data_IF_877091819407
#
_entry.id   IF_877091819407
#
_cell.length_a   1.000
_cell.length_b   1.000
_cell.length_c   1.000
_cell.angle_alpha   90.00
_cell.angle_beta   90.00
_cell.angle_gamma   90.00
#
_symmetry.space_group_name_H-M   'P 1'
#
loop_
_entity.id
_entity.type
_entity.pdbx_description
1 polymer ?
#
# COMPACT_ATOMS: atom_id res chain seq x y z
N UNK A 1 -11.45 -19.74 -0.61
CA UNK A 1 -10.21 -20.26 -0.17
C UNK A 1 -9.20 -19.45 0.54
N UNK A 2 -8.63 -20.06 1.43
CA UNK A 2 -7.23 -19.00 2.04
C UNK A 2 -6.38 -18.98 1.22
N UNK A 3 -5.65 -19.60 0.45
CA UNK A 3 -4.53 -19.36 -1.06
C UNK A 3 -4.89 -17.98 -1.74
N UNK A 4 -6.54 -17.97 -2.35
CA UNK A 4 -7.10 -16.69 -2.86
C UNK A 4 -6.48 -15.06 -2.15
N UNK A 5 -6.86 -15.69 -0.68
CA UNK A 5 -6.86 -14.75 0.02
C UNK A 5 -5.40 -14.34 0.12
N UNK A 6 -4.50 -14.64 0.78
CA UNK A 6 -3.39 -14.60 0.79
C UNK A 6 -2.47 -14.23 -0.75
N UNK A 7 -2.74 -14.89 -1.79
CA UNK A 7 -2.42 -14.47 -3.27
C UNK A 7 -3.19 -12.88 -3.43
N UNK A 8 -3.96 -12.93 -3.10
CA UNK A 8 -4.89 -11.36 -3.16
C UNK A 8 -4.19 -10.03 -2.82
N UNK A 9 -3.50 -10.40 -1.06
CA UNK A 9 -2.84 -9.51 -0.27
C UNK A 9 -1.66 -9.40 -0.84
N UNK A 10 -0.57 -10.15 -1.33
CA UNK A 10 0.47 -10.24 -1.37
C UNK A 10 1.51 -10.25 -2.82
N UNK A 11 0.94 -10.73 -4.08
CA UNK A 11 1.30 -11.13 -5.45
C UNK A 11 0.24 -10.27 -6.17
N UNK A 12 -1.19 -10.30 -6.68
CA UNK A 12 -1.77 -9.76 -7.58
C UNK A 12 -3.53 -9.60 -7.31
N UNK A 13 -4.14 -8.60 -7.95
CA UNK A 13 -5.76 -8.93 -6.82
C UNK A 13 -6.40 -9.40 -8.44
N UNK A 14 -5.74 -9.94 -8.95
CA UNK A 14 -6.80 -10.97 -9.83
C UNK A 14 -5.89 -12.14 -10.28
N UNK A 15 -5.86 -13.37 -9.38
CA UNK A 15 -4.61 -14.70 -9.57
C UNK A 15 -5.92 -15.18 -10.76
N UNK A 16 -4.76 -16.31 -11.56
CA UNK A 16 -5.20 -16.98 -12.27
C UNK A 16 -6.07 -18.46 -11.17
N UNK A 17 -6.82 -18.83 -12.30
CA UNK A 17 -7.82 -20.13 -11.43
C UNK A 17 -6.79 -21.14 -11.44
N UNK A 18 -5.62 -21.14 -12.05
CA UNK A 18 -4.58 -22.45 -12.07
C UNK A 18 -3.75 -22.47 -11.11
N UNK A 19 -3.21 -21.39 -10.78
CA UNK A 19 -2.29 -20.22 -10.04
C UNK A 19 -2.64 -20.89 -8.35
N UNK A 20 -4.14 -20.23 -8.20
CA UNK A 20 -4.82 -20.63 -6.72
C UNK A 20 -4.71 -22.22 -6.71
N UNK A 21 -5.33 -22.65 -7.58
CA UNK A 21 -5.55 -24.30 -7.93
C UNK A 21 -4.44 -25.19 -7.02
N UNK A 22 -3.17 -24.84 -7.81
CA UNK A 22 -1.65 -25.73 -7.40
C UNK A 22 -1.42 -25.13 -6.05
N UNK A 23 -1.44 -23.81 -5.45
CA UNK A 23 -1.47 -23.11 -3.82
C UNK A 23 -1.98 -23.89 -3.04
N UNK A 24 -3.08 -24.19 -3.41
CA UNK A 24 -4.34 -24.81 -2.68
C UNK A 24 -4.18 -26.29 -2.61
N UNK A 25 -3.85 -26.96 -3.54
CA UNK A 25 -3.24 -28.50 -3.41
C UNK A 25 -1.99 -28.71 -2.55
N UNK A 26 -1.20 -28.05 -2.92
CA UNK A 26 0.08 -27.76 -2.04
C UNK A 26 -0.32 -27.38 -0.48
N UNK A 27 -1.10 -26.32 -0.41
CA UNK A 27 -1.81 -26.27 1.65
C UNK A 27 -1.74 -27.03 1.81
N UNK A 28 -2.83 -28.41 0.68
CA UNK A 28 -3.92 -29.48 1.21
C UNK A 28 -2.94 -30.35 1.41
N UNK A 29 -1.89 -30.65 0.38
CA UNK A 29 -0.89 -31.85 0.95
C UNK A 29 0.31 -31.34 2.38
N UNK A 30 0.04 -30.41 2.38
CA UNK A 30 0.82 -29.93 3.80
C UNK A 30 0.49 -30.00 5.09
N UNK A 31 -1.09 -30.42 4.91
CA UNK A 31 -2.04 -30.64 6.29
C UNK A 31 -1.85 -29.08 6.60
N UNK A 32 -2.25 -27.82 5.51
CA UNK A 32 -2.33 -26.79 6.26
C UNK A 32 -1.06 -26.06 6.76
N UNK A 33 -0.54 -26.45 6.67
CA UNK A 33 0.69 -26.03 7.21
C UNK A 33 1.43 -24.17 6.46
N UNK A 34 0.86 -23.17 7.09
CA UNK A 34 0.96 -21.44 6.27
C UNK A 34 2.74 -21.09 6.24
N UNK A 35 3.40 -21.95 6.92
CA UNK A 35 4.40 -21.78 6.48
C UNK A 35 5.25 -22.31 5.35
N UNK A 36 4.62 -23.14 4.66
CA UNK A 36 4.95 -24.22 3.11
C UNK A 36 4.14 -23.26 2.15
N UNK A 37 2.48 -22.85 2.41
CA UNK A 37 1.70 -22.35 1.66
C UNK A 37 2.51 -20.23 1.11
N UNK A 38 3.08 -19.95 2.18
CA UNK A 38 4.14 -18.37 2.23
C UNK A 38 5.29 -19.20 1.65
N UNK A 39 5.85 -19.97 1.67
CA UNK A 39 7.09 -20.62 0.82
C UNK A 39 7.04 -20.43 -0.48
N UNK A 40 5.67 -21.21 -0.65
CA UNK A 40 5.57 -21.97 -2.28
C UNK A 40 5.02 -20.36 -3.02
N UNK A 41 3.81 -19.55 -2.22
CA UNK A 41 4.04 -17.93 -2.79
C UNK A 41 4.84 -17.41 -2.91
N UNK A 42 5.96 -16.98 -2.39
CA UNK A 42 6.66 -16.04 -2.60
C UNK A 42 7.98 -16.66 -3.51
N UNK A 43 7.66 -17.61 -3.44
CA UNK A 43 8.65 -18.68 -4.47
C UNK A 43 8.22 -18.64 -6.26
N UNK A 44 7.41 -17.82 -6.28
CA UNK A 44 6.69 -18.26 -7.29
C UNK A 44 6.95 -17.30 -8.74
N UNK A 45 6.80 -17.65 -9.59
CA UNK A 45 7.00 -17.01 -10.68
C UNK A 45 5.95 -15.72 -10.82
N UNK A 46 4.89 -16.03 -10.46
CA UNK A 46 3.72 -14.97 -10.34
C UNK A 46 3.96 -13.45 -9.58
N UNK A 47 4.84 -14.41 -7.92
CA UNK A 47 5.42 -12.95 -7.39
C UNK A 47 6.01 -12.09 -7.78
N UNK A 48 7.56 -12.53 -8.69
CA UNK A 48 8.36 -11.58 -9.36
C UNK A 48 7.72 -11.59 -10.69
N UNK A 49 6.63 -11.60 -11.16
CA UNK A 49 6.22 -11.21 -12.36
C UNK A 49 6.12 -9.40 -12.44
N UNK A 50 6.49 -9.01 -14.05
CA UNK A 50 6.57 -7.61 -13.55
C UNK A 50 5.07 -6.92 -13.99
N UNK A 51 3.63 -7.80 -13.68
CA UNK A 51 2.57 -7.30 -13.98
C UNK A 51 2.05 -7.49 -12.40
N UNK A 52 3.19 -8.00 -11.72
CA UNK A 52 2.86 -7.99 -10.06
C UNK A 52 3.04 -7.13 -9.27
N UNK A 53 4.52 -6.74 -9.61
CA UNK A 53 5.49 -5.44 -9.00
C UNK A 53 4.58 -4.11 -9.20
N UNK A 54 4.09 -3.82 -7.94
CA UNK A 54 3.54 -2.48 -7.44
C UNK A 54 2.03 -2.60 -7.93
N UNK A 55 1.03 -4.34 -8.30
CA UNK A 55 0.04 -3.70 -8.71
C UNK A 55 -1.24 -3.95 -7.87
N UNK A 56 -0.90 -3.74 -6.30
CA UNK A 56 -1.82 -3.89 -5.33
C UNK A 56 -2.26 -2.60 -4.76
N UNK A 57 -3.27 -2.18 -4.25
CA UNK A 57 -3.51 -1.01 -3.17
C UNK A 57 -3.06 -1.34 -1.71
N UNK A 58 -2.16 -0.19 -1.44
CA UNK A 58 -2.17 -0.12 0.33
C UNK A 58 -3.52 0.12 0.84
N UNK A 59 -3.61 -0.94 1.49
CA UNK A 59 -4.94 -0.59 2.74
C UNK A 59 -4.64 0.98 3.09
N UNK A 60 -5.71 1.38 3.20
CA UNK A 60 -5.30 2.75 4.43
C UNK A 60 -4.55 2.48 5.76
N UNK A 61 -4.11 1.72 6.10
CA UNK A 61 -3.24 1.49 7.17
C UNK A 61 -1.68 1.10 6.96
N UNK A 62 -1.34 0.46 6.01
CA UNK A 62 -0.21 0.06 5.07
C UNK A 62 -0.05 2.00 4.50
N UNK A 63 -1.16 2.68 3.70
CA UNK A 63 -0.41 3.87 3.77
C UNK A 63 -0.20 4.95 4.27
N UNK A 64 -0.88 4.93 5.54
CA UNK A 64 -0.73 5.89 6.88
C UNK A 64 0.54 5.13 7.52
N UNK A 65 0.54 4.36 7.95
CA UNK A 65 2.11 3.45 8.40
C UNK A 65 3.30 4.08 7.20
N UNK A 66 3.34 3.90 6.27
CA UNK A 66 4.46 3.86 5.14
C UNK A 66 4.47 5.46 5.14
N UNK A 67 3.71 6.61 5.14
CA UNK A 67 3.68 7.79 5.25
C UNK A 67 4.30 8.25 6.43
N UNK A 68 4.30 7.82 7.97
CA UNK A 68 5.00 8.04 8.72
C UNK A 68 6.61 8.17 8.59
N UNK A 69 6.59 6.54 8.17
CA UNK A 69 8.24 6.50 7.63
C UNK A 69 9.00 7.18 7.21
N UNK A 70 8.54 7.69 5.69
CA UNK A 70 8.69 8.41 5.06
C UNK A 70 9.03 9.55 5.28
N UNK A 71 7.94 10.64 6.02
CA UNK A 71 8.40 11.27 6.37
C UNK A 71 9.45 11.69 7.89
N UNK A 72 9.72 10.48 8.27
CA UNK A 72 10.64 10.22 9.50
C UNK A 72 9.70 10.35 10.86
N UNK A 73 8.56 10.61 10.97
CA UNK A 73 7.58 11.45 11.82
C UNK A 73 7.62 9.57 12.99
N UNK A 74 7.95 9.55 14.21
CA UNK A 74 7.78 8.78 15.17
C UNK A 74 6.31 8.41 15.89
N UNK A 75 5.43 10.15 16.14
CA UNK A 75 4.40 10.09 17.05
C UNK A 75 3.31 10.21 16.14
N UNK A 76 3.03 8.94 15.02
CA UNK A 76 2.41 9.18 14.33
C UNK A 76 0.94 8.41 14.52
N UNK A 77 0.66 7.70 15.95
CA UNK A 77 -0.67 6.97 16.02
C UNK A 77 -2.05 7.77 16.38
N UNK A 78 -1.79 9.09 16.59
CA UNK A 78 -3.00 9.46 17.07
C UNK A 78 -3.41 10.12 15.66
N UNK A 79 -2.66 10.11 14.49
CA UNK A 79 -3.38 10.83 13.01
C UNK A 79 -3.70 9.60 12.58
N UNK A 80 -2.94 8.03 12.56
CA UNK A 80 -3.49 7.08 12.01
C UNK A 80 -5.30 6.36 12.68
N UNK A 81 -5.33 6.44 14.15
CA UNK A 81 -6.33 6.61 14.30
C UNK A 81 -7.23 7.60 14.10
N UNK A 82 -6.94 8.80 14.48
CA UNK A 82 -7.79 10.14 13.82
C UNK A 82 -8.48 9.82 12.26
N UNK A 83 -7.52 9.42 11.25
CA UNK A 83 -7.84 9.33 10.01
C UNK A 83 -8.53 8.18 9.33
N UNK A 84 -8.33 7.06 9.88
CA UNK A 84 -8.44 5.54 9.38
C UNK A 84 -9.96 5.02 9.41
N UNK A 85 -11.11 5.75 9.86
CA UNK A 85 -12.35 5.92 9.88
C UNK A 85 -13.11 6.43 8.51
N UNK A 86 -12.22 7.54 7.99
CA UNK A 86 -12.96 7.94 6.89
C UNK A 86 -12.31 7.27 5.66
N UNK A 87 -11.24 6.23 5.59
CA UNK A 87 -10.53 5.83 4.51
C UNK A 87 -11.40 4.60 4.49
N UNK A 88 -11.90 3.87 5.64
CA UNK A 88 -13.05 2.97 5.99
C UNK A 88 -12.32 1.74 6.65
N UNK A 89 -11.35 1.96 7.21
CA UNK A 89 -10.69 1.17 7.73
C UNK A 89 -10.42 1.59 9.56
N UNK A 90 -11.08 1.46 10.28
CA UNK A 90 -11.00 1.43 11.68
C UNK A 90 -9.93 0.06 12.52
N UNK A 91 -8.98 0.78 12.89
CA UNK A 91 -7.85 -0.25 13.78
C UNK A 91 -8.87 -0.82 14.70
N UNK A 92 -8.76 -2.56 14.48
CA UNK A 92 -9.28 -3.29 15.25
C UNK A 92 -10.63 -3.78 15.34
N UNK A 93 -11.63 -2.91 14.41
CA UNK A 93 -12.82 -2.97 14.15
C UNK A 93 -13.28 -2.74 12.73
N UNK A 94 -13.30 -4.71 11.83
CA UNK A 94 -13.65 -4.85 10.37
C UNK A 94 -14.84 -4.99 10.48
N UNK A 95 -15.51 -4.31 9.63
CA UNK A 95 -16.95 -4.06 9.01
C UNK A 95 -17.67 -5.90 9.35
N UNK A 96 -17.04 -7.02 9.18
CA UNK A 96 -17.97 -8.41 9.20
C UNK A 96 -16.25 -9.59 9.45
N UNK A 97 -17.24 -10.82 10.00
CA UNK A 97 -16.45 -11.70 10.19
C UNK A 97 -15.44 -12.07 8.87
N UNK A 98 -15.85 -11.45 7.66
CA UNK A 98 -14.54 -11.38 6.46
C UNK A 98 -13.64 -11.14 6.43
N UNK A 99 -13.48 -10.13 7.12
CA UNK A 99 -12.52 -8.77 7.92
C UNK A 99 -12.83 -7.73 6.95
N UNK A 100 -11.90 -6.83 6.43
CA UNK A 100 -11.26 -6.01 5.58
C UNK A 100 -11.41 -5.97 4.01
N UNK A 101 -11.86 -5.08 3.11
CA UNK A 101 -11.41 -5.59 1.48
C UNK A 101 -10.57 -5.94 1.46
N UNK A 102 -9.77 -5.85 0.31
CA UNK A 102 -8.37 -5.52 -0.34
C UNK A 102 -8.07 -5.13 -1.39
N UNK A 103 -7.40 -4.38 -2.17
CA UNK A 103 -6.81 -3.57 -3.23
C UNK A 103 -7.72 -2.49 -3.49
N UNK A 104 -8.69 -2.20 -5.14
CA UNK A 104 -9.65 -1.52 -5.79
C UNK A 104 -10.69 -0.77 -4.80
N UNK A 105 -10.66 -2.07 -3.85
CA UNK A 105 -12.11 -1.70 -3.14
C UNK A 105 -11.74 -0.42 -1.96
N UNK A 106 -10.25 0.03 -2.06
CA UNK A 106 -9.50 0.83 -0.65
C UNK A 106 -9.93 2.05 -1.71
N UNK A 107 -10.26 2.28 -2.71
CA UNK A 107 -9.98 3.47 -3.96
C UNK A 107 -11.54 4.17 -4.26
N UNK A 108 -12.60 5.17 -3.77
CA UNK A 108 -13.42 5.54 -4.09
C UNK A 108 -13.12 7.33 -4.55
N UNK A 109 -14.11 7.83 -5.00
CA UNK A 109 -13.97 9.27 -4.88
C UNK A 109 -13.81 10.35 -3.63
N UNK A 110 -14.28 9.53 -2.50
CA UNK A 110 -14.32 9.63 -0.87
C UNK A 110 -13.04 9.47 -0.59
N UNK A 111 -12.72 8.02 -0.33
CA UNK A 111 -11.42 7.83 -0.24
C UNK A 111 -9.93 7.88 -0.22
N UNK A 112 -10.18 8.55 -1.90
CA UNK A 112 -8.99 9.26 -2.09
C UNK A 112 -9.31 10.68 -1.59
N UNK A 113 -9.91 11.47 -1.52
CA UNK A 113 -10.03 12.72 -0.24
C UNK A 113 -9.45 12.91 0.87
N UNK A 114 -9.61 11.81 1.67
CA UNK A 114 -9.35 11.27 2.72
C UNK A 114 -8.10 11.16 2.73
N UNK A 115 -7.39 10.40 1.90
CA UNK A 115 -6.03 9.99 1.90
C UNK A 115 -5.01 11.25 1.72
N UNK A 116 -5.82 11.99 0.49
CA UNK A 116 -5.29 13.50 0.81
C UNK A 116 -5.40 14.68 2.01
N UNK A 117 -6.40 14.48 2.39
CA UNK A 117 -6.62 15.00 3.76
C UNK A 117 -5.68 14.45 5.04
N UNK A 118 -5.10 13.44 5.12
CA UNK A 118 -4.31 12.46 5.80
C UNK A 118 -2.92 13.13 5.37
N UNK A 119 -2.53 12.72 4.12
CA UNK A 119 -1.08 13.41 3.84
C UNK A 119 -0.88 14.94 4.11
N UNK A 120 -1.86 16.29 4.13
CA UNK A 120 -1.87 16.91 4.17
C UNK A 120 -1.61 17.46 6.04
N UNK A 121 -2.81 16.35 6.96
CA UNK A 121 -2.24 16.12 8.32
C UNK A 121 -0.98 15.75 8.62
N UNK A 122 -0.40 15.09 7.98
CA UNK A 122 0.84 14.25 8.44
C UNK A 122 2.02 15.22 7.65
N UNK A 123 1.97 16.21 6.89
CA UNK A 123 3.09 16.94 6.41
C UNK A 123 3.37 18.14 7.77
N UNK A 124 2.07 18.77 8.17
CA UNK A 124 2.04 19.34 9.31
C UNK A 124 2.51 18.64 10.13
N UNK A 125 2.60 17.51 10.78
CA UNK A 125 3.44 16.83 11.93
C UNK A 125 5.15 17.19 11.96
N UNK A 126 5.59 17.38 10.52
CA UNK A 126 6.89 17.12 10.39
C UNK A 126 7.11 18.50 11.71
N UNK A 127 8.69 18.18 12.05
CA UNK A 127 8.85 19.07 12.60
C UNK A 127 10.63 19.09 12.52
N UNK A 128 10.37 19.86 11.79
CA UNK A 128 12.05 20.40 10.91
C UNK A 128 12.37 19.92 9.65
N UNK A 129 13.61 19.69 9.13
CA UNK A 129 14.22 19.83 7.78
C UNK A 129 13.50 17.89 6.94
N UNK A 130 12.40 18.41 5.88
CA UNK A 130 12.29 16.75 5.26
C UNK A 130 13.43 16.60 4.65
N UNK A 131 13.13 14.61 4.54
CA UNK A 131 14.56 14.58 3.96
C UNK A 131 14.52 14.98 2.60
N UNK A 132 15.30 14.69 1.55
CA UNK A 132 15.51 14.81 0.17
C UNK A 132 14.16 14.74 -0.45
N UNK A 133 13.38 14.92 -0.99
CA UNK A 133 12.87 14.60 -2.40
C UNK A 133 12.84 13.12 -3.04
N UNK A 134 14.22 14.11 -3.64
CA UNK A 134 14.84 12.40 -4.58
C UNK A 134 14.98 11.30 -3.74
N UNK A 135 15.37 11.30 -2.74
CA UNK A 135 15.74 10.43 -2.01
C UNK A 135 14.19 9.68 -1.54
N UNK A 136 13.40 10.57 -1.24
CA UNK A 136 11.85 9.63 -1.23
C UNK A 136 11.46 8.91 -2.68
N UNK A 137 11.64 9.40 -3.51
CA UNK A 137 11.21 8.64 -5.01
C UNK A 137 12.19 7.42 -5.05
N UNK A 138 13.12 7.29 -4.51
CA UNK A 138 13.97 6.26 -4.88
C UNK A 138 13.91 5.50 -3.39
N UNK A 139 13.40 5.75 -2.43
CA UNK A 139 13.31 4.81 -1.45
C UNK A 139 11.78 4.41 -1.35
N UNK A 140 11.22 5.14 -1.73
CA UNK A 140 9.55 4.55 -1.30
C UNK A 140 8.61 4.47 -2.89
N UNK A 141 9.09 4.73 -3.94
CA UNK A 141 8.12 4.98 -5.18
C UNK A 141 9.81 3.53 -5.87
N UNK A 142 10.62 3.47 -5.38
CA UNK A 142 12.21 2.53 -6.21
C UNK A 142 11.97 3.31 -7.58
N UNK A 143 12.11 4.84 -7.81
CA UNK A 143 12.21 5.36 -9.06
C UNK A 143 11.02 5.10 -10.40
N UNK A 144 10.28 4.41 -9.87
CA UNK A 144 8.91 4.21 -10.46
C UNK A 144 8.09 5.36 -10.43
N UNK A 145 7.96 6.33 -11.98
CA UNK A 145 7.22 7.22 -12.09
C UNK A 145 6.47 7.28 -13.19
N UNK A 146 5.06 7.49 -13.08
CA UNK A 146 4.29 8.08 -14.42
C UNK A 146 5.01 9.48 -14.55
N UNK A 147 4.78 9.61 -16.40
CA UNK A 147 5.09 10.84 -16.58
C UNK A 147 4.31 12.59 -16.10
N UNK A 148 3.07 11.99 -15.40
CA UNK A 148 2.30 12.84 -14.69
C UNK A 148 2.73 13.15 -13.44
N UNK A 149 2.97 11.89 -12.58
CA UNK A 149 4.07 12.61 -11.13
C UNK A 149 5.02 13.39 -11.80
N UNK A 150 5.79 12.80 -12.38
CA UNK A 150 7.12 13.54 -12.69
C UNK A 150 7.01 15.20 -13.51
N UNK A 151 6.26 15.29 -13.81
CA UNK A 151 5.87 16.62 -14.51
C UNK A 151 5.55 17.04 -13.16
N UNK A 152 4.75 17.01 -12.45
CA UNK A 152 4.21 17.75 -11.00
C UNK A 152 5.40 17.72 -10.52
N UNK A 153 6.39 16.75 -9.71
CA UNK A 153 7.42 16.90 -9.08
C UNK A 153 8.43 17.99 -9.68
N UNK A 154 8.61 18.04 -10.92
CA UNK A 154 9.43 19.40 -11.49
C UNK A 154 8.58 20.01 -11.54
N UNK A 155 7.63 20.71 -11.75
CA UNK A 155 6.62 22.41 -11.31
C UNK A 155 6.55 22.46 -9.89
N UNK A 156 7.09 21.30 -8.98
CA UNK A 156 6.88 21.81 -7.58
C UNK A 156 7.49 23.30 -7.31
N UNK A 157 7.07 23.91 -6.73
CA UNK A 157 7.99 24.64 -5.87
C UNK A 157 9.22 25.16 -5.08
N UNK A 158 8.82 24.22 -4.19
CA UNK A 158 9.86 23.65 -3.09
C UNK A 158 9.67 22.23 -2.67
N UNK A 159 10.75 21.57 -1.76
CA UNK A 159 10.40 20.13 -1.77
C UNK A 159 9.43 20.06 -0.82
N UNK A 160 8.37 20.77 0.07
CA UNK A 160 6.82 20.31 1.25
C UNK A 160 6.25 19.58 -0.30
N UNK A 161 6.46 21.27 -1.01
CA UNK A 161 5.06 20.24 -2.17
C UNK A 161 5.89 19.54 -2.98
N UNK A 162 6.69 18.83 -3.50
CA UNK A 162 7.74 17.63 -4.10
C UNK A 162 6.76 16.49 -3.09
N UNK A 163 7.07 16.72 -1.45
CA UNK A 163 6.59 15.36 -0.62
C UNK A 163 5.59 15.34 -0.88
N UNK A 164 4.55 16.25 -1.04
CA UNK A 164 3.15 16.29 -1.02
C UNK A 164 2.70 15.37 -2.02
N UNK A 165 3.20 16.06 -3.53
CA UNK A 165 2.93 15.43 -4.50
C UNK A 165 3.32 13.85 -4.51
N UNK A 166 4.52 13.53 -3.80
CA UNK A 166 4.82 12.17 -3.61
C UNK A 166 3.95 11.44 -2.98
N UNK A 167 3.41 11.58 -1.61
CA UNK A 167 2.76 10.77 -1.00
C UNK A 167 1.18 10.82 -1.66
N UNK A 168 0.67 11.51 -2.27
CA UNK A 168 -0.53 11.52 -2.88
C UNK A 168 -0.43 11.01 -3.82
N UNK A 169 0.59 10.86 -4.60
CA UNK A 169 0.75 10.13 -5.95
C UNK A 169 0.06 8.70 -5.98
N UNK A 170 -0.61 8.31 -7.30
CA UNK A 170 -0.90 6.93 -7.72
C UNK A 170 0.29 5.97 -7.55
N UNK A 171 1.70 6.10 -7.82
CA UNK A 171 2.63 5.26 -7.45
C UNK A 171 2.80 4.97 -5.44
N UNK A 172 2.51 6.27 -5.15
CA UNK A 172 2.85 6.04 -3.65
C UNK A 172 1.59 5.06 -2.99
N UNK A 173 0.30 5.01 -3.29
CA UNK A 173 -0.51 4.12 -3.41
C UNK A 173 -0.66 2.96 -3.29
N UNK A 174 0.47 2.57 -4.40
CA UNK A 174 0.38 0.76 -4.67
C UNK A 174 1.77 0.41 -4.13
N UNK A 175 1.87 -0.82 -3.74
CA UNK A 175 2.85 -2.00 -3.22
C UNK A 175 3.13 -3.39 -3.75
#
# INVERSE_FOLDING_TARGET
MIANKVVQHFVTARPSTGYIKNLGDTFRRSKYDMKTLMRAIFNSPEFVADQSYRSLVKSPTEFMVHTGRALGVSSFSKLVVGHGSGMGQSLFDPPDVNGWPNNEAWISSNTVVERVNFVTAAMGQVKGSLPSPSDGIHRHLDGVLSPQTASLLNQAADDRARWFILLASPEFQLK
#
